data_IF_768638326201
#
_entry.id   IF_768638326201
#
_cell.length_a   1.000
_cell.length_b   1.000
_cell.length_c   1.000
_cell.angle_alpha   90.00
_cell.angle_beta   90.00
_cell.angle_gamma   90.00
#
_symmetry.space_group_name_H-M   'P 1'
#
loop_
_entity.id
_entity.type
_entity.pdbx_description
1 polymer ?
#
# COMPACT_ATOMS: atom_id res chain seq x y z
N UNK A 1 3.45 14.24 -3.89
CA UNK A 1 2.50 13.35 -2.78
C UNK A 1 2.40 12.03 -3.43
N UNK A 2 1.31 12.01 -4.32
CA UNK A 2 0.66 10.73 -5.07
C UNK A 2 1.62 10.56 -6.03
N UNK A 3 2.08 9.52 -6.13
CA UNK A 3 3.15 9.59 -7.55
C UNK A 3 1.96 9.14 -8.78
N UNK A 4 2.10 9.81 -10.21
CA UNK A 4 1.47 9.59 -10.88
C UNK A 4 1.35 8.53 -11.89
N UNK A 5 1.56 7.07 -11.10
CA UNK A 5 1.51 5.96 -11.28
C UNK A 5 1.33 5.46 -10.24
N UNK A 6 0.88 4.40 -9.84
CA UNK A 6 0.78 3.14 -8.72
C UNK A 6 0.81 1.59 -9.91
N UNK A 7 1.98 0.97 -9.35
CA UNK A 7 2.36 -0.17 -9.85
C UNK A 7 1.87 -1.21 -8.40
N UNK A 8 1.99 -2.46 -8.66
CA UNK A 8 1.87 -3.42 -8.12
C UNK A 8 3.13 -3.20 -6.86
N UNK A 9 3.31 -4.13 -6.13
CA UNK A 9 4.13 -4.10 -4.82
C UNK A 9 4.61 -5.19 -4.68
N UNK A 10 5.32 -6.16 -5.54
CA UNK A 10 5.52 -7.65 -5.43
C UNK A 10 7.09 -8.27 -5.30
N UNK A 11 7.53 -9.34 -4.21
CA UNK A 11 8.88 -9.33 -4.32
C UNK A 11 10.14 -8.26 -3.92
N UNK A 12 9.31 -6.80 -3.11
CA UNK A 12 10.39 -5.61 -3.00
C UNK A 12 10.41 -4.95 -4.05
N UNK A 13 9.97 -5.35 -5.25
CA UNK A 13 9.95 -4.56 -6.76
C UNK A 13 8.44 -3.64 -6.86
N UNK A 14 8.27 -2.81 -7.59
CA UNK A 14 7.15 -2.26 -8.52
C UNK A 14 7.26 -2.93 -9.58
N UNK A 15 5.54 -3.71 -9.78
CA UNK A 15 5.61 -4.44 -11.22
C UNK A 15 4.87 -3.60 -11.81
N UNK A 16 4.13 -3.51 -13.34
CA UNK A 16 3.30 -3.16 -13.70
C UNK A 16 2.29 -4.58 -13.80
N UNK A 17 0.52 -4.61 -14.29
CA UNK A 17 -0.07 -5.45 -14.80
C UNK A 17 0.57 -5.96 -15.76
N UNK A 18 0.44 -7.30 -15.79
CA UNK A 18 0.93 -8.13 -16.94
C UNK A 18 0.45 -7.89 -18.49
N UNK A 19 -1.10 -7.42 -18.01
CA UNK A 19 -1.88 -6.85 -19.52
C UNK A 19 -1.01 -5.50 -20.19
N UNK A 20 -0.69 -4.88 -18.99
CA UNK A 20 0.05 -3.08 -19.28
C UNK A 20 -0.91 -2.01 -18.75
N UNK A 21 -2.36 -2.85 -18.41
CA UNK A 21 -3.60 -1.77 -18.47
C UNK A 21 -3.44 -0.91 -17.15
N UNK A 22 -3.93 0.05 -16.77
CA UNK A 22 -4.71 1.01 -16.18
C UNK A 22 -5.80 1.39 -15.90
N UNK A 23 -6.54 1.66 -14.55
CA UNK A 23 -7.64 2.95 -14.30
C UNK A 23 -6.98 3.81 -13.54
N UNK A 24 -8.19 4.79 -13.81
CA UNK A 24 -7.92 6.17 -12.85
C UNK A 24 -8.30 6.12 -12.00
N UNK A 25 -7.52 6.54 -10.71
CA UNK A 25 -8.11 7.04 -9.18
C UNK A 25 -8.35 8.56 -9.05
N UNK A 26 -9.83 8.71 -9.14
CA UNK A 26 -10.00 10.05 -9.08
C UNK A 26 -10.42 10.73 -7.56
N UNK A 27 -10.18 11.69 -7.51
CA UNK A 27 -10.80 12.33 -6.30
C UNK A 27 -12.19 12.69 -5.96
N UNK A 28 -12.83 11.86 -5.01
CA UNK A 28 -14.39 11.99 -4.89
C UNK A 28 -14.06 13.60 -4.50
N UNK A 29 -13.60 14.41 -3.93
CA UNK A 29 -14.19 15.58 -3.26
C UNK A 29 -13.97 16.30 -4.98
N UNK A 30 -12.96 16.54 -5.38
CA UNK A 30 -13.11 17.37 -6.76
C UNK A 30 -12.90 16.84 -8.28
N UNK A 31 -13.49 15.23 -8.17
CA UNK A 31 -13.58 14.77 -9.55
C UNK A 31 -12.29 14.56 -10.59
N UNK A 32 -11.07 15.32 -9.96
CA UNK A 32 -9.88 15.14 -10.66
C UNK A 32 -9.14 13.93 -10.72
N UNK A 33 -8.43 13.67 -11.54
CA UNK A 33 -7.34 12.65 -11.63
C UNK A 33 -6.21 12.62 -10.67
N UNK A 34 -6.24 11.53 -9.75
CA UNK A 34 -5.07 11.59 -8.53
C UNK A 34 -3.83 10.77 -9.39
N UNK A 35 -4.29 9.78 -9.81
CA UNK A 35 -3.18 8.83 -10.23
C UNK A 35 -3.70 7.86 -10.90
N UNK A 36 -2.64 7.34 -11.84
CA UNK A 36 -3.23 6.02 -12.59
C UNK A 36 -2.54 4.49 -11.98
N UNK A 37 -3.48 3.66 -11.54
CA UNK A 37 -3.02 2.61 -10.89
C UNK A 37 -3.37 1.62 -11.50
N UNK A 38 -2.17 0.47 -11.54
CA UNK A 38 -2.07 -0.85 -12.18
C UNK A 38 -3.54 -1.73 -12.37
N UNK A 39 -4.32 -2.45 -13.14
CA UNK A 39 -5.18 -2.77 -13.28
C UNK A 39 -4.43 -4.81 -14.01
N UNK A 40 -4.46 -5.20 -12.56
CA UNK A 40 -4.14 -6.48 -12.44
C UNK A 40 -5.52 -6.90 -12.00
N UNK A 41 -5.30 -8.60 -13.18
CA UNK A 41 -5.78 -9.55 -13.27
C UNK A 41 -5.61 -10.76 -12.50
N UNK A 42 -6.14 -11.46 -13.01
CA UNK A 42 -5.99 -13.25 -11.83
C UNK A 42 -4.44 -13.65 -11.83
N UNK A 43 -3.71 -13.54 -12.65
CA UNK A 43 -2.23 -13.41 -13.06
C UNK A 43 -2.07 -12.90 -12.56
N UNK A 44 -1.69 -11.54 -11.91
CA UNK A 44 -0.79 -10.94 -11.31
C UNK A 44 -1.26 -11.18 -9.73
N UNK A 45 -2.46 -11.68 -9.14
CA UNK A 45 -2.40 -12.09 -7.85
C UNK A 45 -2.18 -13.31 -7.80
N UNK A 46 -2.00 -14.29 -8.61
CA UNK A 46 -1.53 -15.78 -8.62
C UNK A 46 0.02 -15.37 -8.14
N UNK A 47 0.97 -14.55 -8.98
CA UNK A 47 2.07 -14.30 -8.83
C UNK A 47 2.59 -13.42 -7.37
N UNK A 48 1.46 -12.77 -7.10
CA UNK A 48 2.28 -12.23 -5.81
C UNK A 48 1.73 -13.01 -4.64
N UNK A 49 0.57 -13.89 -4.63
CA UNK A 49 0.41 -14.97 -3.42
C UNK A 49 1.54 -15.85 -3.42
N UNK A 50 1.87 -16.42 -4.82
CA UNK A 50 2.98 -17.92 -5.03
C UNK A 50 4.11 -16.82 -4.15
N UNK A 51 5.12 -15.61 -4.55
CA UNK A 51 6.16 -15.05 -3.65
C UNK A 51 5.92 -14.69 -2.39
N UNK A 52 4.38 -14.77 -1.92
CA UNK A 52 4.19 -14.70 -0.54
C UNK A 52 4.35 -15.57 -0.11
N UNK A 53 3.49 -16.73 -0.73
CA UNK A 53 3.66 -18.07 0.42
C UNK A 53 5.29 -18.68 0.15
N UNK A 54 5.83 -18.14 -0.68
CA UNK A 54 7.29 -18.88 -0.59
C UNK A 54 8.37 -17.86 0.27
N UNK A 55 7.88 -16.65 0.68
CA UNK A 55 8.46 -15.64 1.46
C UNK A 55 7.58 -16.30 2.90
N UNK A 56 6.73 -16.57 3.26
CA UNK A 56 6.23 -17.11 4.48
C UNK A 56 7.03 -18.07 5.33
N UNK A 57 7.77 -19.15 4.38
CA UNK A 57 8.92 -20.49 4.91
C UNK A 57 9.79 -19.54 5.83
N UNK A 58 9.94 -18.38 5.40
CA UNK A 58 11.57 -17.87 6.03
C UNK A 58 10.80 -17.47 6.91
N UNK A 59 10.11 -16.43 6.96
CA UNK A 59 8.96 -15.63 7.91
C UNK A 59 8.31 -16.58 8.75
N UNK A 60 8.25 -17.55 8.93
CA UNK A 60 7.82 -18.65 9.90
C UNK A 60 8.21 -19.28 10.75
N UNK A 61 9.63 -19.44 10.20
CA UNK A 61 10.62 -20.09 11.06
C UNK A 61 11.19 -18.87 11.89
N UNK A 62 11.40 -17.72 11.44
CA UNK A 62 11.85 -16.63 12.41
C UNK A 62 10.84 -16.74 13.35
N UNK A 63 11.89 -16.57 15.38
CA UNK A 63 11.06 -16.49 16.49
C UNK A 63 10.59 -15.40 16.11
N UNK A 64 8.91 -15.66 17.52
CA UNK A 64 8.15 -14.99 17.46
C UNK A 64 8.52 -12.96 17.68
N UNK A 65 9.45 -13.08 18.87
CA UNK A 65 10.27 -11.98 19.04
C UNK A 65 10.87 -11.23 18.03
N UNK A 66 11.43 -12.02 17.18
CA UNK A 66 12.27 -11.13 16.22
C UNK A 66 11.01 -10.71 15.02
N UNK A 67 10.36 -11.24 14.97
CA UNK A 67 8.67 -11.02 14.59
C UNK A 67 8.03 -9.54 14.78
N UNK A 68 7.65 -9.91 15.89
CA UNK A 68 7.27 -8.43 16.66
C UNK A 68 8.34 -7.22 16.42
N UNK A 69 9.97 -7.58 16.57
CA UNK A 69 10.56 -6.42 16.37
C UNK A 69 10.52 -5.96 15.33
N UNK A 70 10.58 -6.45 14.04
CA UNK A 70 10.48 -6.16 12.21
C UNK A 70 9.43 -5.39 12.93
N UNK A 71 7.92 -6.00 12.95
CA UNK A 71 6.38 -4.95 13.04
C UNK A 71 6.68 -3.63 13.76
N UNK A 72 7.52 -3.80 14.79
CA UNK A 72 7.51 -2.50 15.43
C UNK A 72 8.64 -1.80 14.87
N UNK A 73 9.30 -1.92 14.23
CA UNK A 73 9.58 -0.99 13.45
C UNK A 73 9.21 -0.24 12.45
N UNK A 74 8.22 -1.47 11.51
CA UNK A 74 7.16 -0.19 10.63
C UNK A 74 6.69 0.30 11.58
N UNK A 75 5.88 0.25 12.48
CA UNK A 75 4.82 0.90 13.42
C UNK A 75 5.31 2.25 13.67
N UNK A 76 6.83 2.14 14.18
CA UNK A 76 7.53 3.70 14.29
C UNK A 76 8.19 3.94 13.12
N UNK A 77 8.08 3.57 11.70
CA UNK A 77 8.26 4.50 10.53
C UNK A 77 6.85 4.89 10.05
N UNK A 78 5.32 4.26 10.49
CA UNK A 78 4.39 4.52 9.42
C UNK A 78 4.10 6.00 10.63
N UNK A 79 4.37 5.97 12.14
CA UNK A 79 4.02 7.47 12.75
C UNK A 79 5.22 8.18 12.64
N UNK A 80 6.47 8.13 12.23
CA UNK A 80 6.85 9.06 11.51
C UNK A 80 6.43 9.87 9.91
N UNK A 81 5.82 8.78 8.88
CA UNK A 81 5.42 9.44 8.11
C UNK A 81 3.53 9.69 8.24
N UNK A 82 2.80 10.09 9.65
CA UNK A 82 1.55 10.04 9.69
C UNK A 82 0.65 11.03 9.01
N UNK A 83 1.25 12.01 8.75
CA UNK A 83 0.93 13.58 8.63
C UNK A 83 0.57 13.19 7.24
N UNK A 84 1.88 12.78 6.31
CA UNK A 84 1.54 12.34 4.70
C UNK A 84 0.57 11.23 4.46
N UNK A 85 0.51 10.11 5.20
CA UNK A 85 -0.41 9.46 5.28
C UNK A 85 -1.85 9.42 5.31
N UNK A 86 -2.08 10.38 6.41
CA UNK A 86 -2.92 10.94 6.65
C UNK A 86 -3.41 11.66 5.51
N UNK A 87 -2.76 12.99 5.05
CA UNK A 87 -3.28 13.91 3.82
C UNK A 87 -3.44 12.98 2.23
N UNK A 88 -2.92 11.93 2.30
CA UNK A 88 -3.30 11.28 0.80
C UNK A 88 -4.57 10.32 1.18
N UNK A 89 -4.79 9.97 2.46
CA UNK A 89 -5.95 8.99 2.71
C UNK A 89 -7.52 10.18 3.10
N UNK A 90 -7.06 10.74 3.26
CA UNK A 90 -8.18 12.58 3.24
C UNK A 90 -8.37 12.47 1.87
N UNK A 91 -7.36 12.65 0.79
CA UNK A 91 -7.27 13.43 -0.48
C UNK A 91 -7.93 12.04 -1.68
N UNK A 92 -7.70 10.48 -1.05
CA UNK A 92 -7.99 9.18 -1.69
C UNK A 92 -9.59 9.71 -1.43
N UNK A 93 -10.05 9.43 -0.43
CA UNK A 93 -11.06 9.15 0.27
C UNK A 93 -12.43 10.39 0.44
N UNK A 94 -11.97 11.54 0.30
CA UNK A 94 -12.82 12.97 0.56
C UNK A 94 -12.96 12.91 1.88
N UNK A 95 -12.43 12.25 3.09
CA UNK A 95 -12.52 12.29 4.48
C UNK A 95 -11.92 13.88 4.93
N UNK A 96 -12.00 14.29 6.34
CA UNK A 96 -11.48 15.58 6.95
C UNK A 96 -10.34 14.94 7.45
N UNK A 97 -9.05 15.90 7.32
CA UNK A 97 -7.90 15.89 7.61
C UNK A 97 -7.69 14.98 8.30
N UNK A 98 -8.49 15.90 9.88
CA UNK A 98 -8.46 15.02 11.22
C UNK A 98 -9.16 13.49 11.28
N UNK A 99 -10.10 12.88 10.28
CA UNK A 99 -10.65 11.59 10.27
C UNK A 99 -9.82 10.71 9.89
N UNK A 100 -8.83 10.77 8.90
CA UNK A 100 -7.58 10.71 7.66
C UNK A 100 -7.00 10.68 9.05
N UNK A 101 -6.55 11.25 10.24
CA UNK A 101 -5.68 11.61 11.26
C UNK A 101 -5.48 10.18 11.95
N UNK A 102 -6.81 10.60 12.84
CA UNK A 102 -7.27 9.34 13.67
C UNK A 102 -6.84 7.79 13.03
N UNK A 103 -7.56 7.34 11.94
CA UNK A 103 -7.34 6.11 11.03
C UNK A 103 -5.90 6.11 11.03
N UNK A 104 -5.36 6.68 10.77
CA UNK A 104 -4.04 6.36 10.39
C UNK A 104 -3.20 6.06 11.85
N UNK A 105 -3.40 6.82 12.97
CA UNK A 105 -2.92 6.42 14.24
C UNK A 105 -3.19 5.38 15.01
N UNK A 106 -4.57 4.74 14.31
CA UNK A 106 -5.18 3.50 14.82
C UNK A 106 -4.64 2.30 13.07
N UNK A 107 -3.68 2.49 12.88
CA UNK A 107 -3.52 1.68 11.97
C UNK A 107 -2.37 1.20 12.38
#
# INVERSE_FOLDING_TARGET
>A
MIPNKVANWINGKEIQAESGKTFKKVSPHSGEILCKVARSTKTDIDHAVAVAKQAQIDWSNMPAVQRGHLLHQICNALELQKERIASIVALETGKSHQEALGETGGA
#
